data_IF_041987271268
#
_entry.id   IF_041987271268
#
_cell.length_a   1.000
_cell.length_b   1.000
_cell.length_c   1.000
_cell.angle_alpha   90.00
_cell.angle_beta   90.00
_cell.angle_gamma   90.00
#
_symmetry.space_group_name_H-M   'P 1'
#
loop_
_entity.id
_entity.type
_entity.pdbx_description
1 polymer ?
#
# COMPACT_ATOMS: atom_id res chain seq x y z
N UNK A 1 -5.97 -1.98 -7.45
CA UNK A 1 -4.98 -1.61 -8.59
C UNK A 1 -6.06 -0.31 -9.15
N UNK A 2 -5.11 0.79 -8.93
CA UNK A 2 -6.25 1.46 -10.09
C UNK A 2 -6.04 1.37 -11.37
N UNK A 3 -6.35 1.69 -12.60
CA UNK A 3 -6.40 1.72 -13.70
C UNK A 3 -5.66 2.21 -14.17
N UNK A 4 -5.07 3.55 -14.13
CA UNK A 4 -3.85 3.69 -14.68
C UNK A 4 -2.54 2.93 -14.26
N UNK A 5 -2.07 2.18 -13.28
CA UNK A 5 -1.27 1.32 -13.04
C UNK A 5 -1.05 0.13 -14.55
N UNK A 6 -2.40 -0.60 -14.91
CA UNK A 6 -2.51 -1.24 -15.96
C UNK A 6 -2.29 -0.87 -17.20
N UNK A 7 -2.64 1.11 -17.48
CA UNK A 7 -2.04 1.74 -18.65
C UNK A 7 -0.67 1.60 -18.61
N UNK A 8 0.35 1.39 -18.23
CA UNK A 8 1.53 2.09 -17.82
C UNK A 8 2.77 0.81 -17.66
N UNK A 9 1.66 -0.25 -17.53
CA UNK A 9 2.52 -1.69 -17.83
C UNK A 9 2.07 -2.45 -19.41
N UNK A 10 1.06 -2.03 -19.89
CA UNK A 10 0.74 -2.72 -20.88
C UNK A 10 1.79 -2.06 -22.21
N UNK A 11 2.65 -1.37 -22.57
CA UNK A 11 3.72 -1.55 -23.25
C UNK A 11 4.69 -2.55 -23.16
N UNK A 12 5.11 -2.63 -22.01
CA UNK A 12 6.04 -3.71 -21.18
C UNK A 12 5.66 -4.94 -21.65
N UNK A 13 4.05 -5.39 -21.32
CA UNK A 13 3.57 -6.56 -21.70
C UNK A 13 4.08 -6.84 -23.17
N UNK A 14 3.68 -6.08 -23.80
CA UNK A 14 3.92 -6.43 -25.15
C UNK A 14 5.21 -6.84 -25.67
N UNK A 15 6.15 -6.06 -24.67
CA UNK A 15 7.83 -5.92 -25.52
C UNK A 15 8.12 -7.23 -24.89
N UNK A 16 7.85 -7.64 -23.52
CA UNK A 16 8.43 -8.78 -22.69
C UNK A 16 7.51 -9.37 -21.81
N UNK A 17 6.98 -10.30 -21.64
CA UNK A 17 5.47 -10.81 -21.13
C UNK A 17 6.02 -11.48 -20.05
N UNK A 18 7.09 -12.24 -20.56
CA UNK A 18 7.54 -13.30 -19.19
C UNK A 18 8.23 -12.99 -17.87
N UNK A 19 9.25 -11.34 -18.33
CA UNK A 19 9.93 -10.81 -17.22
C UNK A 19 8.19 -9.40 -16.50
N UNK A 20 7.86 -9.47 -17.02
CA UNK A 20 7.00 -8.65 -16.47
C UNK A 20 5.46 -9.59 -15.88
N UNK A 21 5.08 -10.85 -16.17
CA UNK A 21 4.14 -11.54 -15.54
C UNK A 21 5.26 -12.22 -13.92
N UNK A 22 6.56 -12.49 -14.27
CA UNK A 22 7.45 -12.71 -13.17
C UNK A 22 7.50 -12.02 -11.89
N UNK A 23 7.53 -10.75 -12.28
CA UNK A 23 7.93 -9.41 -11.31
C UNK A 23 6.96 -9.37 -10.62
N UNK A 24 5.49 -9.23 -11.38
CA UNK A 24 3.85 -9.25 -10.53
C UNK A 24 3.77 -10.45 -9.90
N UNK A 25 3.96 -11.80 -10.09
CA UNK A 25 3.88 -12.81 -9.12
C UNK A 25 4.85 -12.65 -8.29
N UNK A 26 6.21 -11.79 -7.90
CA UNK A 26 6.73 -12.01 -7.02
C UNK A 26 6.22 -11.01 -6.06
N UNK A 27 5.60 -9.76 -6.66
CA UNK A 27 4.52 -8.82 -5.88
C UNK A 27 3.41 -8.95 -4.82
N UNK A 28 2.72 -10.44 -6.10
CA UNK A 28 1.42 -10.81 -4.87
C UNK A 28 1.96 -11.95 -4.52
N UNK A 29 3.09 -13.17 -4.42
CA UNK A 29 3.54 -13.62 -3.55
C UNK A 29 4.02 -13.25 -1.64
N UNK A 30 4.60 -11.97 -1.98
CA UNK A 30 4.88 -10.99 -1.01
C UNK A 30 4.09 -10.58 -0.24
N UNK A 31 2.41 -10.67 -1.19
CA UNK A 31 0.95 -9.99 -0.85
C UNK A 31 1.11 -8.36 -0.67
N UNK A 32 2.42 -7.57 -1.59
CA UNK A 32 2.57 -6.26 -2.06
C UNK A 32 1.91 -6.12 -3.09
N UNK A 33 1.42 -4.95 -3.32
CA UNK A 33 0.56 -4.26 -4.48
C UNK A 33 1.66 -3.33 -4.66
N UNK A 34 2.11 -3.42 -6.06
CA UNK A 34 2.97 -2.31 -6.30
C UNK A 34 2.48 -1.05 -6.94
N UNK A 35 3.05 -0.30 -6.44
CA UNK A 35 2.98 1.66 -6.63
C UNK A 35 3.17 1.61 -7.72
N UNK A 36 2.61 2.66 -8.54
CA UNK A 36 2.29 3.73 -9.90
C UNK A 36 4.41 3.64 -9.82
N UNK A 37 4.54 3.95 -9.36
CA UNK A 37 6.30 4.65 -9.33
C UNK A 37 7.19 3.23 -9.58
N UNK A 38 6.94 2.34 -8.59
CA UNK A 38 7.49 1.08 -9.02
C UNK A 38 6.94 -0.02 -10.15
N UNK A 39 6.13 0.14 -10.53
CA UNK A 39 5.62 -0.34 -11.91
C UNK A 39 6.50 0.25 -13.20
N UNK A 40 6.51 1.85 -13.40
CA UNK A 40 6.94 2.82 -14.03
C UNK A 40 8.80 2.22 -14.02
N UNK A 41 9.40 2.39 -12.81
CA UNK A 41 10.75 1.77 -12.97
C UNK A 41 10.98 0.81 -13.15
N UNK A 42 10.54 -0.17 -13.09
CA UNK A 42 10.31 -1.72 -13.41
C UNK A 42 9.88 -1.52 -15.42
N UNK A 43 9.11 -0.63 -15.92
CA UNK A 43 8.67 -0.35 -17.63
C UNK A 43 10.31 -0.10 -18.07
N UNK A 44 10.91 0.97 -17.55
CA UNK A 44 11.86 1.71 -17.69
C UNK A 44 13.02 0.84 -17.68
N UNK A 45 13.02 -0.34 -16.74
CA UNK A 45 14.51 -0.86 -16.60
C UNK A 45 14.33 -1.97 -17.66
N UNK A 46 12.94 -2.24 -18.39
CA UNK A 46 12.80 -3.58 -19.77
C UNK A 46 13.12 -2.65 -20.66
N UNK A 47 12.82 -1.14 -20.49
CA UNK A 47 13.36 -0.86 -22.52
C UNK A 47 14.33 -0.25 -22.35
N UNK A 48 15.04 -0.10 -21.38
CA UNK A 48 16.91 0.48 -21.05
C UNK A 48 17.47 -0.73 -21.69
N UNK A 49 17.10 -1.80 -21.99
CA UNK A 49 18.14 -3.35 -22.02
C UNK A 49 19.24 -3.54 -20.64
N UNK A 50 18.90 -2.72 -20.07
CA UNK A 50 19.78 -2.76 -18.85
C UNK A 50 18.68 -3.78 -17.88
N UNK A 51 18.73 -4.58 -17.78
CA UNK A 51 18.58 -5.70 -16.91
C UNK A 51 19.41 -5.42 -15.45
N UNK A 52 19.24 -4.45 -15.11
CA UNK A 52 19.68 -4.04 -13.68
C UNK A 52 19.22 -5.20 -13.16
N UNK A 53 20.43 -6.45 -12.68
CA UNK A 53 20.10 -7.44 -11.97
C UNK A 53 20.22 -6.13 -10.79
N UNK A 54 18.79 -6.61 -10.11
CA UNK A 54 18.81 -5.30 -9.03
C UNK A 54 19.20 -6.27 -7.86
N UNK A 55 20.07 -6.33 -7.81
CA UNK A 55 21.59 -6.45 -6.16
C UNK A 55 20.11 -6.90 -5.54
N UNK A 56 19.65 -8.54 -5.32
CA UNK A 56 18.99 -8.98 -4.52
C UNK A 56 18.52 -7.91 -3.97
N UNK A 57 17.34 -6.86 -4.03
CA UNK A 57 16.65 -5.53 -3.81
C UNK A 57 17.02 -5.91 -1.97
N UNK A 58 17.89 -5.27 -1.49
CA UNK A 58 18.10 -5.14 0.15
C UNK A 58 17.16 -4.77 0.09
N UNK A 59 15.69 -5.33 0.59
CA UNK A 59 14.39 -5.18 1.36
C UNK A 59 15.53 -4.88 2.60
N UNK A 60 16.15 -3.40 2.72
CA UNK A 60 15.56 -2.54 3.88
C UNK A 60 14.03 -3.03 4.06
N UNK A 61 13.76 -4.11 4.23
CA UNK A 61 13.05 -4.36 5.57
C UNK A 61 13.76 -2.50 6.07
N UNK A 62 13.54 -1.88 5.91
CA UNK A 62 12.41 -0.82 7.18
C UNK A 62 12.22 -2.21 8.14
N UNK A 63 12.96 -2.58 8.93
CA UNK A 63 12.28 -3.08 9.83
C UNK A 63 11.61 -1.60 10.47
N UNK A 64 10.36 -1.49 9.81
CA UNK A 64 9.36 -0.64 10.75
C UNK A 64 9.61 -1.28 12.12
N UNK A 65 10.30 -0.17 12.66
CA UNK A 65 10.38 -0.57 14.02
C UNK A 65 9.22 0.10 14.76
N UNK A 66 8.30 -0.91 14.77
CA UNK A 66 7.27 -0.53 15.60
C UNK A 66 7.98 -1.02 16.66
N UNK A 67 8.23 0.89 17.07
CA UNK A 67 8.55 1.03 18.28
C UNK A 67 7.40 0.56 19.42
N UNK A 68 7.17 -0.53 20.08
CA UNK A 68 5.75 -0.84 20.51
C UNK A 68 5.31 0.27 21.19
N UNK A 69 4.67 1.26 20.77
CA UNK A 69 3.55 2.50 21.83
C UNK A 69 3.93 2.19 22.85
N UNK A 70 4.11 3.28 23.83
CA UNK A 70 4.49 3.11 25.34
C UNK A 70 3.35 2.98 26.19
N UNK A 71 3.27 2.62 27.00
CA UNK A 71 1.96 2.43 27.50
C UNK A 71 0.97 4.15 27.65
N UNK A 72 1.40 4.42 27.85
CA UNK A 72 0.82 5.89 27.95
C UNK A 72 0.33 6.59 26.60
N UNK A 73 0.95 5.92 25.54
CA UNK A 73 0.59 6.46 24.05
C UNK A 73 -0.78 5.60 24.10
N UNK A 74 -0.85 4.18 24.25
CA UNK A 74 -1.52 3.56 24.58
C UNK A 74 -2.83 4.18 24.83
N UNK A 75 -2.31 4.29 26.72
CA UNK A 75 -3.71 4.90 26.92
C UNK A 75 -4.50 6.13 26.44
N UNK A 76 -3.91 7.08 25.56
CA UNK A 76 -3.97 8.58 25.31
C UNK A 76 -4.91 7.79 23.86
N UNK A 77 -4.33 6.83 23.50
CA UNK A 77 -5.49 6.42 21.85
C UNK A 77 -6.70 5.80 22.60
N UNK A 78 -6.60 4.68 23.24
CA UNK A 78 -7.80 4.54 24.13
C UNK A 78 -8.87 5.45 24.86
N UNK A 79 -8.29 6.40 25.55
CA UNK A 79 -9.22 7.51 25.49
C UNK A 79 -9.59 8.19 24.22
N UNK A 80 -9.04 8.81 23.31
CA UNK A 80 -9.52 9.69 21.78
C UNK A 80 -10.39 8.48 21.29
N UNK A 81 -9.95 7.08 21.26
CA UNK A 81 -11.02 6.37 20.65
C UNK A 81 -12.42 6.49 21.49
N UNK A 82 -12.53 6.05 22.89
CA UNK A 82 -13.66 6.13 23.93
C UNK A 82 -14.24 8.04 23.79
N UNK A 83 -13.77 8.95 23.29
CA UNK A 83 -14.36 9.89 23.48
C UNK A 83 -15.14 10.17 21.62
N UNK A 84 -14.44 9.72 20.46
CA UNK A 84 -15.15 9.28 19.89
C UNK A 84 -16.14 8.49 19.38
N UNK A 85 -16.19 7.48 19.81
CA UNK A 85 -17.08 6.80 20.19
C UNK A 85 -18.67 7.74 21.18
N UNK A 86 -18.30 8.26 21.90
CA UNK A 86 -18.79 8.88 22.72
C UNK A 86 -19.65 10.26 21.85
N UNK A 87 -19.16 10.99 21.33
CA UNK A 87 -19.70 11.43 20.29
C UNK A 87 -20.48 11.13 19.33
N UNK A 88 -19.70 9.88 18.45
CA UNK A 88 -20.63 9.14 17.32
C UNK A 88 -22.23 9.01 18.17
N UNK A 89 -21.93 8.31 19.06
CA UNK A 89 -23.46 7.70 20.02
C UNK A 89 -24.55 9.14 20.38
N UNK A 90 -23.76 10.20 20.73
CA UNK A 90 -24.95 11.52 20.73
C UNK A 90 -24.85 12.09 19.18
N UNK A 91 -24.30 11.92 18.56
CA UNK A 91 -24.75 12.39 16.65
C UNK A 91 -26.05 11.64 16.53
N UNK A 92 -25.66 9.87 16.88
CA UNK A 92 -26.53 9.05 16.40
C UNK A 92 -27.76 9.08 16.75
N UNK A 93 -28.30 9.94 18.05
CA UNK A 93 -29.19 10.10 19.02
C UNK A 93 -29.97 11.21 18.61
N UNK A 94 -29.04 12.38 18.29
CA UNK A 94 -29.53 13.82 17.43
C UNK A 94 -30.17 13.53 16.26
N UNK A 95 -29.62 12.79 14.83
CA UNK A 95 -30.52 12.03 13.73
C UNK A 95 -31.72 11.31 14.24
N UNK A 96 -31.85 10.53 14.78
CA UNK A 96 -32.86 9.54 15.43
C UNK A 96 -33.85 10.71 16.23
N UNK A 97 -33.53 11.26 17.14
CA UNK A 97 -34.61 12.44 17.41
C UNK A 97 -35.14 13.56 15.89
N UNK A 98 -34.73 13.29 15.00
CA UNK A 98 -34.77 14.52 13.68
C UNK A 98 -35.77 13.40 13.07
N UNK A 99 -35.43 12.20 12.97
CA UNK A 99 -36.47 10.97 12.09
C UNK A 99 -37.61 11.14 12.67
N UNK A 100 -38.00 11.63 14.21
CA UNK A 100 -39.42 11.22 14.90
C UNK A 100 -40.11 12.85 14.99
#
# INVERSE_FOLDING_TARGET
MPTTSVVDLQPSIDTDKKSVLSWLELQIKSGNIPKREEIREFAQTLKSGIIKQTKPIKFKTKKETTIPLSPEQIKEKITEIENRIKQLKREKKKYEKMLL
#
